data_IF_520245020842
#
_entry.id   IF_520245020842
#
_cell.length_a   1.000
_cell.length_b   1.000
_cell.length_c   1.000
_cell.angle_alpha   90.00
_cell.angle_beta   90.00
_cell.angle_gamma   90.00
#
_symmetry.space_group_name_H-M   'P 1'
#
loop_
_entity.id
_entity.type
_entity.pdbx_description
1 polymer ?
#
# COMPACT_ATOMS: atom_id res chain seq x y z
N UNK A 1 -18.93 4.32 -2.54
CA UNK A 1 -18.85 4.89 -1.58
C UNK A 1 -17.66 6.33 -1.28
N UNK A 2 -17.53 6.70 -1.12
CA UNK A 2 -17.33 8.22 -1.74
C UNK A 2 -16.05 8.67 -0.99
N UNK A 3 -16.50 8.62 0.58
CA UNK A 3 -16.09 8.61 1.98
C UNK A 3 -14.67 7.77 2.17
N UNK A 4 -14.44 7.04 1.99
CA UNK A 4 -13.28 6.16 1.88
C UNK A 4 -12.20 6.96 1.22
N UNK A 5 -12.41 6.75 0.07
CA UNK A 5 -11.63 7.31 -1.12
C UNK A 5 -10.60 8.51 -0.74
N UNK A 6 -11.62 9.38 -0.46
CA UNK A 6 -11.17 10.72 0.14
C UNK A 6 -10.18 10.45 1.80
N UNK A 7 -11.00 9.67 2.29
CA UNK A 7 -9.54 10.04 3.30
C UNK A 7 -8.63 8.69 3.04
N UNK A 8 -8.49 8.05 2.45
CA UNK A 8 -6.84 7.19 1.49
C UNK A 8 -6.18 8.34 1.10
N UNK A 9 -6.88 9.46 -0.03
CA UNK A 9 -6.29 10.33 -0.50
C UNK A 9 -5.27 11.60 0.81
N UNK A 10 -6.23 11.82 1.74
CA UNK A 10 -6.16 12.71 2.60
C UNK A 10 -4.41 11.98 3.37
N UNK A 11 -4.72 10.39 3.71
CA UNK A 11 -3.68 9.73 4.45
C UNK A 11 -2.36 10.10 3.46
N UNK A 12 -2.59 10.02 2.36
CA UNK A 12 -1.01 10.02 1.61
C UNK A 12 -0.47 11.94 1.84
N UNK A 13 -1.22 12.64 2.81
CA UNK A 13 -0.80 13.78 2.77
C UNK A 13 -0.20 14.11 4.04
N UNK A 14 -0.41 12.89 5.19
CA UNK A 14 -0.43 12.68 6.73
C UNK A 14 0.61 11.94 7.23
N UNK A 15 1.02 12.38 8.47
CA UNK A 15 2.12 11.82 9.47
C UNK A 15 2.51 10.32 8.97
N UNK A 16 3.36 9.88 8.24
CA UNK A 16 3.74 8.66 7.35
C UNK A 16 3.10 7.52 7.55
N UNK A 17 3.64 7.37 9.36
CA UNK A 17 3.66 6.33 9.99
C UNK A 17 2.58 5.89 10.24
N UNK A 18 1.13 6.53 11.05
CA UNK A 18 -0.04 6.43 11.17
C UNK A 18 -0.37 6.03 10.17
N UNK A 19 -0.44 7.23 8.98
CA UNK A 19 -0.89 6.34 7.41
C UNK A 19 -0.63 5.09 6.99
N UNK A 20 0.57 5.19 7.05
CA UNK A 20 1.06 3.48 6.56
C UNK A 20 -0.26 2.63 7.53
N UNK A 21 -0.20 2.44 8.77
CA UNK A 21 -0.23 1.43 9.35
C UNK A 21 -1.90 1.45 9.81
N UNK A 22 -2.72 2.55 9.15
CA UNK A 22 -3.74 2.62 8.63
C UNK A 22 -4.31 2.34 7.28
N UNK A 23 -3.23 2.20 6.37
CA UNK A 23 -3.73 1.37 4.91
C UNK A 23 -3.60 -0.32 4.89
N UNK A 24 -2.42 -0.01 6.11
CA UNK A 24 -1.78 -1.78 6.48
C UNK A 24 -3.12 -2.80 7.02
N UNK A 25 -3.62 -2.14 7.67
CA UNK A 25 -4.72 -2.58 8.49
C UNK A 25 -6.07 -2.73 7.43
N UNK A 26 -6.35 -1.70 6.47
CA UNK A 26 -7.19 -1.36 5.43
C UNK A 26 -7.32 -2.62 4.37
N UNK A 27 -5.97 -3.16 3.95
CA UNK A 27 -5.90 -3.57 3.05
C UNK A 27 -5.62 -5.50 3.96
N UNK A 28 -5.45 -5.26 5.08
CA UNK A 28 -5.78 -6.72 5.70
C UNK A 28 -6.71 -7.20 6.06
N UNK A 29 -8.09 -6.04 5.92
CA UNK A 29 -9.21 -6.44 6.77
C UNK A 29 -10.41 -6.54 5.25
N UNK A 30 -9.48 -5.32 4.24
CA UNK A 30 -11.23 -4.74 2.95
C UNK A 30 -11.44 -6.49 2.39
N UNK A 31 -12.23 -6.72 1.53
CA UNK A 31 -12.70 -7.72 0.83
C UNK A 31 -12.84 -6.54 -0.60
N UNK A 32 -12.73 -5.28 -0.59
CA UNK A 32 -13.04 -4.66 -1.46
C UNK A 32 -11.81 -4.67 -2.78
N UNK A 33 -12.21 -4.58 -3.67
CA UNK A 33 -10.80 -4.85 -4.77
C UNK A 33 -10.15 -3.10 -5.10
N UNK A 34 -11.30 -2.07 -5.40
CA UNK A 34 -11.11 -0.76 -5.25
C UNK A 34 -9.87 -0.46 -3.92
N UNK A 35 -10.57 -0.42 -2.48
CA UNK A 35 -10.14 0.38 -1.57
C UNK A 35 -8.45 -0.70 -1.46
N UNK A 36 -8.38 -2.16 -1.57
CA UNK A 36 -7.24 -2.83 -1.83
C UNK A 36 -6.36 -2.17 -2.87
N UNK A 37 -6.42 -1.86 -4.20
CA UNK A 37 -5.71 -1.15 -5.15
C UNK A 37 -5.23 -0.07 -4.86
N UNK A 38 -6.46 0.88 -4.48
CA UNK A 38 -5.97 2.54 -4.07
C UNK A 38 -4.64 2.29 -3.16
N UNK A 39 -4.93 1.23 -1.40
CA UNK A 39 -3.99 1.28 -0.92
C UNK A 39 -2.46 1.00 -1.11
N UNK A 40 -2.63 0.58 -1.36
CA UNK A 40 -1.61 -0.37 -2.27
C UNK A 40 -0.52 0.93 -3.22
N UNK A 41 -1.34 1.68 -4.04
CA UNK A 41 -1.02 2.61 -4.71
C UNK A 41 -0.86 3.37 -3.47
N UNK A 42 -1.35 3.76 -2.40
CA UNK A 42 -0.17 4.79 -1.62
C UNK A 42 0.60 4.86 -1.09
N UNK A 43 0.85 2.97 -0.65
CA UNK A 43 2.11 2.48 -0.21
C UNK A 43 3.07 2.49 -0.33
N UNK A 44 2.56 2.33 -2.24
CA UNK A 44 4.00 2.49 -3.04
C UNK A 44 4.94 3.23 -2.94
N UNK A 45 3.85 4.53 -2.31
CA UNK A 45 4.46 6.10 -1.87
C UNK A 45 4.98 5.89 -0.71
N UNK A 46 4.21 6.02 0.13
CA UNK A 46 4.84 5.87 1.83
C UNK A 46 5.11 4.98 2.53
N UNK A 47 4.95 3.56 1.67
CA UNK A 47 4.50 2.12 2.79
C UNK A 47 6.54 2.19 2.68
N UNK A 48 6.59 1.76 4.04
CA UNK A 48 7.83 1.42 4.40
C UNK A 48 8.20 -0.46 4.21
N UNK A 49 9.40 -0.95 4.56
CA UNK A 49 9.33 -2.49 4.78
C UNK A 49 8.31 -3.19 5.23
N UNK A 50 7.72 -2.40 6.66
CA UNK A 50 6.35 -2.65 7.66
C UNK A 50 4.95 -3.28 6.67
N UNK A 51 5.11 -2.68 5.37
CA UNK A 51 4.23 -3.20 4.13
C UNK A 51 4.14 -4.18 3.55
N UNK A 52 5.19 -4.74 3.61
CA UNK A 52 5.56 -5.68 2.74
C UNK A 52 4.79 -6.77 2.74
N UNK A 53 4.80 -7.68 4.20
CA UNK A 53 4.17 -8.65 4.76
C UNK A 53 2.64 -8.61 4.21
N UNK A 54 1.41 -7.51 4.10
CA UNK A 54 1.08 -7.14 3.59
C UNK A 54 0.32 -7.13 2.39
N UNK A 55 1.25 -6.57 1.71
CA UNK A 55 1.62 -6.69 0.27
C UNK A 55 1.45 -7.76 -0.37
N UNK A 56 2.32 -8.58 0.41
CA UNK A 56 2.92 -10.22 -0.29
C UNK A 56 1.68 -10.87 -0.33
N UNK A 57 1.00 -10.93 0.82
CA UNK A 57 -0.46 -11.37 0.46
C UNK A 57 -1.46 -11.12 -1.10
N UNK A 58 -1.42 -9.80 -1.22
CA UNK A 58 -2.39 -9.60 -2.26
C UNK A 58 -1.16 -9.85 -3.38
N UNK A 59 0.02 -9.81 -3.72
CA UNK A 59 0.53 -10.42 -4.76
C UNK A 59 0.34 -11.95 -5.46
N UNK A 60 -0.58 -12.54 -4.70
CA UNK A 60 -1.29 -13.52 -4.89
C UNK A 60 -2.60 -13.65 -5.20
N UNK A 61 -3.26 -12.63 -5.50
CA UNK A 61 -4.24 -12.28 -5.62
C UNK A 61 -5.11 -13.11 -6.99
N UNK A 62 -6.22 -13.38 -6.76
CA UNK A 62 -6.88 -13.60 -8.55
C UNK A 62 -7.29 -12.52 -9.16
N UNK A 63 -7.05 -11.33 -8.62
CA UNK A 63 -7.70 -10.20 -9.19
C UNK A 63 -6.38 -9.06 -9.44
N UNK A 64 -6.68 -9.06 -10.95
CA UNK A 64 -5.45 -8.73 -11.56
C UNK A 64 -4.85 -7.07 -10.78
N UNK A 65 -5.96 -6.29 -10.75
CA UNK A 65 -5.33 -4.93 -10.40
C UNK A 65 -5.19 -5.09 -9.03
N UNK A 66 -5.49 -5.73 -7.96
CA UNK A 66 -4.84 -5.95 -6.41
C UNK A 66 -3.58 -6.75 -6.94
N UNK A 67 -3.50 -7.83 -7.71
CA UNK A 67 -2.31 -8.68 -7.67
C UNK A 67 -1.15 -7.42 -8.42
N UNK A 68 -1.21 -7.07 -9.39
CA UNK A 68 -0.51 -5.78 -10.29
C UNK A 68 -0.24 -4.70 -9.34
N UNK A 69 -0.49 -4.11 -8.34
CA UNK A 69 -0.44 -3.05 -7.49
C UNK A 69 0.24 -3.63 -6.09
N UNK A 70 0.07 -3.93 -5.53
CA UNK A 70 0.31 -4.75 -4.73
C UNK A 70 2.25 -4.99 -5.19
N UNK A 71 2.39 -5.93 -6.09
CA UNK A 71 3.68 -6.01 -6.50
C UNK A 71 4.67 -4.81 -6.61
N UNK A 72 3.95 -3.89 -7.29
CA UNK A 72 4.60 -2.63 -7.90
C UNK A 72 4.74 -1.61 -6.25
N UNK A 73 4.12 -2.07 -5.28
CA UNK A 73 4.46 -1.43 -4.08
C UNK A 73 5.30 -2.02 -3.69
N UNK A 74 5.67 -3.45 -3.37
CA UNK A 74 6.90 -3.73 -3.18
C UNK A 74 8.27 -3.61 -3.58
N UNK A 75 7.70 -3.64 -4.99
CA UNK A 75 9.40 -3.24 -6.09
C UNK A 75 9.76 -2.22 -5.61
N UNK A 76 8.83 -1.21 -5.01
CA UNK A 76 8.90 0.70 -5.37
C UNK A 76 9.75 0.59 -3.64
N UNK A 77 9.03 0.05 -2.89
CA UNK A 77 9.65 0.29 -1.46
C UNK A 77 11.12 -0.26 -1.15
N UNK A 78 10.81 -1.56 -1.90
CA UNK A 78 12.57 -2.08 -2.01
C UNK A 78 13.61 -1.09 -2.48
N UNK A 79 13.53 -0.77 -3.64
CA UNK A 79 13.98 0.25 -4.27
C UNK A 79 14.31 1.00 -3.37
N UNK A 80 13.63 2.00 -2.93
CA UNK A 80 13.38 2.75 -2.03
C UNK A 80 14.42 2.62 -0.87
N UNK A 81 14.38 1.46 0.04
CA UNK A 81 15.43 1.31 1.18
C UNK A 81 16.81 0.66 0.37
N UNK A 82 16.77 -0.07 -0.99
CA UNK A 82 18.22 0.11 -1.43
C UNK A 82 19.03 1.30 -1.56
N UNK A 83 18.01 2.49 -2.00
CA UNK A 83 18.80 3.64 -2.26
C UNK A 83 19.24 4.35 -0.84
N UNK A 84 18.50 4.17 0.21
CA UNK A 84 18.71 5.08 1.18
C UNK A 84 19.51 3.92 2.16
N UNK A 85 19.86 2.79 1.66
CA UNK A 85 21.27 2.03 2.37
C UNK A 85 22.66 2.24 1.88
N UNK A 86 22.50 2.71 0.28
CA UNK A 86 23.69 3.01 -0.33
C UNK A 86 24.07 4.65 -0.83
N UNK A 87 23.20 5.07 0.47
CA UNK A 87 23.55 6.97 0.63
C UNK A 87 24.38 7.31 1.77
#
# INVERSE_FOLDING_TARGET
MLIRHSAIQALNNSSDAVAESTLIELIDTSGDSHDITYSNSVLNKIGTLKAIPSLEKHANSRKRDVKASAKYAIEEILKREKQAADS
#
